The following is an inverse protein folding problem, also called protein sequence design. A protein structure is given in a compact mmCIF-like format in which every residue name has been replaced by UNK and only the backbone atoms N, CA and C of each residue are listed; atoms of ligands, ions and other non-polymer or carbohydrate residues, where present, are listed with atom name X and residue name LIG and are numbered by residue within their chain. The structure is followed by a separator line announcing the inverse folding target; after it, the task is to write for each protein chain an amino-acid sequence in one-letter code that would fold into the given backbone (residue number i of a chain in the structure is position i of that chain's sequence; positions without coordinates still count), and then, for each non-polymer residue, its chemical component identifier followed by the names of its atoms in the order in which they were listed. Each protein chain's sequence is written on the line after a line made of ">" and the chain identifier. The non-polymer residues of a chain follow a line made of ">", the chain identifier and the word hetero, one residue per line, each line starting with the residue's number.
data_IF_234846866031
#
_entry.id   IF_234846866031
#
_cell.length_a   1.000
_cell.length_b   1.000
_cell.length_c   1.000
_cell.angle_alpha   90.00
_cell.angle_beta   90.00
_cell.angle_gamma   90.00
#
_symmetry.space_group_name_H-M   'P 1'
#
loop_
_entity.id
_entity.type
_entity.pdbx_description
1 polymer ?
#
# COMPACT_ATOMS: atom_id res chain seq x y z
N UNK A 1 -11.97 12.35 0.33
CA UNK A 1 -10.76 11.21 -0.12
C UNK A 1 -10.24 10.86 1.19
N UNK A 2 -10.28 11.76 2.17
CA UNK A 2 -9.19 11.48 3.57
C UNK A 2 -10.02 10.19 4.51
N UNK A 3 -11.44 10.54 3.85
CA UNK A 3 -12.67 9.56 4.77
C UNK A 3 -12.16 7.81 4.26
N UNK A 4 -11.97 7.45 3.43
CA UNK A 4 -11.84 6.15 2.73
C UNK A 4 -10.47 5.60 3.04
N UNK A 5 -9.22 6.82 3.41
CA UNK A 5 -8.01 6.23 3.83
C UNK A 5 -8.10 5.55 5.65
N UNK A 6 -9.00 7.02 6.37
CA UNK A 6 -9.30 6.61 7.58
C UNK A 6 -9.73 5.24 7.69
N UNK A 7 -11.36 4.80 7.42
CA UNK A 7 -11.97 4.08 6.92
C UNK A 7 -10.52 2.45 6.84
N UNK A 8 -9.67 2.70 6.02
CA UNK A 8 -8.85 1.54 5.95
C UNK A 8 -7.71 1.19 7.31
N UNK A 9 -7.23 1.94 8.29
CA UNK A 9 -6.56 2.35 9.19
C UNK A 9 -7.49 2.31 10.66
N UNK A 10 -8.64 2.33 10.35
CA UNK A 10 -9.68 2.07 11.57
C UNK A 10 -9.70 0.91 12.24
N UNK A 11 -9.59 0.12 13.59
CA UNK A 11 -9.71 -0.83 14.13
C UNK A 11 -10.69 -0.75 15.24
N UNK A 12 -11.98 -1.03 15.77
CA UNK A 12 -12.73 -1.05 16.46
C UNK A 12 -11.89 -1.24 17.83
N UNK A 13 -11.87 -0.48 18.90
CA UNK A 13 -11.57 -0.70 20.25
C UNK A 13 -9.76 -0.69 20.03
N UNK A 14 -9.18 0.01 19.34
CA UNK A 14 -7.78 0.23 19.16
C UNK A 14 -8.00 1.96 18.63
N UNK A 15 -8.73 1.94 17.66
CA UNK A 15 -8.40 3.54 16.78
C UNK A 15 -9.30 4.52 17.79
N UNK A 16 -8.65 5.70 18.01
CA UNK A 16 -9.16 6.65 18.81
C UNK A 16 -10.93 7.11 18.27
N UNK A 17 -11.97 7.83 18.77
CA UNK A 17 -12.94 8.64 18.85
C UNK A 17 -12.80 9.54 17.74
N UNK A 18 -11.50 10.56 17.31
CA UNK A 18 -11.13 11.55 16.54
C UNK A 18 -9.48 11.29 15.83
N UNK A 19 -10.11 11.65 14.51
CA UNK A 19 -8.94 11.53 13.84
C UNK A 19 -8.53 13.12 13.08
N UNK A 20 -7.52 13.52 13.79
CA UNK A 20 -7.16 14.69 12.71
C UNK A 20 -6.34 14.62 11.92
N UNK A 21 -6.63 15.47 10.57
CA UNK A 21 -6.72 15.46 9.45
C UNK A 21 -5.51 16.99 9.50
N UNK A 22 -4.04 16.62 9.40
CA UNK A 22 -3.56 18.25 8.99
C UNK A 22 -3.38 18.59 7.41
N UNK A 23 -3.59 20.35 7.58
CA UNK A 23 -3.27 20.40 6.52
C UNK A 23 -1.86 19.86 5.46
N UNK A 24 -2.15 19.94 4.16
CA UNK A 24 -0.68 19.65 3.45
C UNK A 24 0.79 20.46 3.78
N UNK A 25 1.54 19.71 3.98
CA UNK A 25 2.89 20.05 3.88
C UNK A 25 3.05 20.90 5.92
N UNK A 26 1.98 20.89 6.44
CA UNK A 26 1.93 21.08 8.16
C UNK A 26 3.22 20.18 8.55
N UNK A 27 4.18 20.52 9.75
CA UNK A 27 5.29 19.94 10.32
C UNK A 27 4.67 19.93 11.77
N UNK A 28 4.65 19.08 12.36
CA UNK A 28 4.56 19.31 13.97
C UNK A 28 6.14 20.02 14.70
N UNK A 29 6.01 20.67 15.65
CA UNK A 29 6.95 21.24 15.93
C UNK A 29 8.14 20.32 17.12
N UNK A 30 7.69 19.47 17.71
CA UNK A 30 8.07 18.33 18.58
C UNK A 30 8.33 17.11 18.08
N UNK A 31 8.49 16.83 16.70
CA UNK A 31 8.63 15.67 15.87
C UNK A 31 9.87 15.73 15.23
N UNK A 32 10.64 16.57 15.60
CA UNK A 32 11.65 17.22 14.64
C UNK A 32 11.92 17.05 13.47
N UNK A 33 12.93 17.60 12.51
CA UNK A 33 13.16 18.45 11.18
C UNK A 33 12.37 18.31 10.35
N UNK A 34 12.02 16.72 10.09
CA UNK A 34 11.01 15.69 8.54
C UNK A 34 10.17 14.66 9.53
N UNK A 35 9.19 14.58 9.11
CA UNK A 35 8.09 13.50 9.35
C UNK A 35 7.03 12.95 8.28
N UNK A 36 6.61 11.69 8.24
CA UNK A 36 5.90 11.28 7.36
C UNK A 36 4.60 10.77 8.44
N UNK A 37 3.38 11.20 8.23
CA UNK A 37 2.51 10.65 8.87
C UNK A 37 1.22 10.77 8.23
N UNK A 38 0.70 11.33 6.94
CA UNK A 38 -0.25 11.51 6.66
C UNK A 38 -0.97 10.94 5.21
N UNK A 39 -1.66 11.19 5.10
CA UNK A 39 -2.45 10.64 3.65
C UNK A 39 -2.48 10.92 2.21
N UNK A 40 -1.85 12.89 2.26
CA UNK A 40 -1.28 12.92 1.73
C UNK A 40 0.17 11.96 0.06
N UNK A 41 -0.42 12.40 -0.78
CA UNK A 41 0.28 11.62 -2.04
C UNK A 41 2.07 11.72 -1.53
N UNK A 42 2.76 12.22 -1.09
CA UNK A 42 4.34 12.21 -0.62
C UNK A 42 4.11 11.74 0.42
N UNK A 43 3.79 11.39 1.42
CA UNK A 43 3.58 10.51 2.36
C UNK A 43 3.57 8.98 1.49
N UNK A 44 2.23 8.63 1.68
CA UNK A 44 1.40 7.54 0.94
C UNK A 44 2.01 6.70 -0.16
N UNK A 45 2.67 7.36 -1.46
CA UNK A 45 2.92 6.53 -2.14
C UNK A 45 4.67 6.27 -1.79
N UNK A 46 5.14 4.78 -2.12
CA UNK A 46 5.94 3.91 -2.28
C UNK A 46 6.09 3.47 -3.51
N UNK A 47 7.67 2.68 -4.28
CA UNK A 47 7.95 2.33 -5.10
C UNK A 47 7.70 0.83 -4.78
N UNK A 48 7.18 0.11 -5.61
CA UNK A 48 7.09 -1.48 -6.03
C UNK A 48 7.47 -2.17 -6.99
N UNK A 49 8.64 -2.60 -6.37
CA UNK A 49 10.04 -3.24 -7.54
C UNK A 49 9.70 -4.72 -7.34
N UNK A 50 9.11 -5.41 -8.66
CA UNK A 50 9.16 -7.10 -8.25
C UNK A 50 10.16 -7.71 -9.07
N UNK A 51 11.23 -8.63 -8.54
CA UNK A 51 12.02 -8.96 -9.45
C UNK A 51 12.71 -10.47 -9.37
N UNK A 52 12.44 -10.94 -10.48
CA UNK A 52 12.98 -12.34 -10.11
C UNK A 52 12.65 -12.81 -11.69
N UNK A 53 12.52 -14.61 -11.57
CA UNK A 53 12.15 -15.20 -13.04
C UNK A 53 10.78 -15.53 -13.50
N UNK A 54 9.83 -15.38 -12.21
CA UNK A 54 8.35 -15.12 -12.71
C UNK A 54 7.61 -13.93 -12.73
N UNK A 55 8.55 -13.05 -13.16
CA UNK A 55 8.15 -11.18 -13.33
C UNK A 55 8.89 -10.64 -14.58
N UNK A 56 7.93 -10.01 -15.41
CA UNK A 56 8.22 -9.90 -16.61
C UNK A 56 8.85 -8.70 -16.41
N UNK A 57 10.19 -8.44 -17.01
CA UNK A 57 10.69 -6.71 -16.98
C UNK A 57 10.01 -5.32 -17.47
N UNK A 58 9.81 -4.78 -16.73
CA UNK A 58 8.92 -3.79 -17.56
C UNK A 58 8.50 -2.38 -16.67
N UNK A 59 8.02 -1.46 -16.42
CA UNK A 59 7.09 -0.80 -16.07
C UNK A 59 5.94 -0.76 -16.49
N UNK A 60 5.35 -0.48 -15.02
CA UNK A 60 3.87 -0.32 -15.48
C UNK A 60 3.00 0.81 -14.18
N UNK A 61 2.30 1.60 -15.36
CA UNK A 61 1.36 2.97 -14.55
C UNK A 61 0.03 2.74 -14.05
N UNK A 62 0.09 1.28 -14.04
CA UNK A 62 -1.39 1.04 -13.42
C UNK A 62 -1.14 1.02 -12.11
N UNK A 63 -2.75 1.10 -11.20
CA UNK A 63 -2.78 1.57 -10.31
C UNK A 63 -2.52 0.31 -9.64
N UNK A 64 -1.60 0.29 -8.84
CA UNK A 64 -1.09 -0.85 -7.66
C UNK A 64 -1.20 -0.20 -6.33
N UNK A 65 -1.05 -0.66 -5.01
CA UNK A 65 -1.50 -0.73 -3.66
C UNK A 65 -0.38 -1.38 -3.20
N UNK A 66 0.21 -1.27 -1.94
CA UNK A 66 1.10 -2.34 -1.34
C UNK A 66 0.52 -3.72 -0.56
N UNK A 67 -0.74 -3.20 -0.52
CA UNK A 67 -1.72 -4.86 0.26
C UNK A 67 -1.72 -5.69 -0.95
N UNK A 68 -1.60 -5.97 -2.25
CA UNK A 68 -1.44 -6.40 -3.43
C UNK A 68 0.08 -7.21 -3.57
N UNK A 69 1.12 -6.75 -3.09
CA UNK A 69 2.51 -7.23 -2.94
C UNK A 69 2.11 -8.79 -2.13
N UNK A 70 1.51 -9.10 -0.65
CA UNK A 70 1.06 -10.32 -0.45
C UNK A 70 0.09 -11.62 -1.43
N UNK A 71 -0.68 -10.97 -1.73
CA UNK A 71 -1.66 -11.96 -2.96
C UNK A 71 -0.45 -12.08 -4.26
N UNK A 72 0.28 -11.02 -4.70
CA UNK A 72 0.90 -10.99 -6.01
C UNK A 72 1.83 -12.40 -5.64
N UNK A 73 2.66 -12.25 -4.43
CA UNK A 73 3.67 -13.32 -4.12
C UNK A 73 3.22 -14.60 -3.45
N UNK A 74 2.27 -15.14 -3.13
CA UNK A 74 1.15 -16.26 -2.41
C UNK A 74 1.08 -16.69 -3.76
N UNK A 75 -0.01 -15.84 -5.09
CA UNK A 75 0.37 -16.41 -6.71
C UNK A 75 1.40 -16.96 -7.30
N UNK A 76 2.13 -16.19 -7.08
CA UNK A 76 3.65 -17.24 -7.59
C UNK A 76 4.50 -17.73 -6.81
N UNK A 77 4.09 -17.76 -5.67
CA UNK A 77 4.56 -19.07 -5.06
C UNK A 77 3.54 -19.99 -4.77
N UNK A 78 2.42 -20.21 -5.50
CA UNK A 78 1.24 -21.22 -5.34
C UNK A 78 1.10 -21.57 -3.84
N UNK A 79 1.01 -20.97 -2.96
CA UNK A 79 0.01 -20.81 -1.80
C UNK A 79 -1.18 -19.96 -1.72
N UNK A 80 -1.67 -20.17 -0.54
CA UNK A 80 -2.81 -19.60 -0.19
C UNK A 80 -2.24 -18.20 0.24
N UNK A 81 -3.57 -17.35 -0.35
CA UNK A 81 -2.98 -15.57 0.52
C UNK A 81 -3.26 -16.06 1.92
N UNK A 82 -2.73 -15.01 2.43
CA UNK A 82 -3.09 -14.35 3.99
C UNK A 82 -5.01 -14.03 4.28
N UNK A 83 -5.15 -14.75 5.10
CA UNK A 83 -6.72 -15.02 5.41
C UNK A 83 -7.34 -13.16 5.14
N UNK A 84 -6.71 -12.12 5.55
CA UNK A 84 -7.36 -11.10 5.05
C UNK A 84 -6.81 -10.44 3.91
N UNK A 85 -6.20 -10.56 3.44
CA UNK A 85 -5.40 -10.40 2.13
C UNK A 85 -6.89 -9.30 0.89
N UNK A 86 -6.52 -8.32 0.94
CA UNK A 86 -7.89 -7.34 0.35
C UNK A 86 -7.44 -6.87 -1.11
N UNK A 87 -5.85 -7.04 -1.23
CA UNK A 87 -5.24 -6.63 -2.35
C UNK A 87 -5.52 -7.40 -3.63
N UNK A 88 -5.14 -7.23 -5.09
CA UNK A 88 -5.48 -7.92 -6.18
C UNK A 88 -3.75 -8.51 -6.54
N UNK A 89 -4.15 -9.43 -7.42
CA UNK A 89 -2.75 -10.22 -7.71
C UNK A 89 -2.13 -8.79 -9.09
N UNK A 90 -0.99 -8.57 -8.81
CA UNK A 90 -0.62 -7.70 -9.97
C UNK A 90 -0.19 -8.21 -11.34
N UNK A 91 -1.26 -9.12 -11.83
CA UNK A 91 -1.32 -10.14 -13.12
C UNK A 91 -0.35 -9.32 -14.24
N UNK A 92 -0.47 -8.23 -14.71
CA UNK A 92 0.45 -7.39 -15.75
C UNK A 92 1.85 -7.45 -15.49
N UNK A 93 2.42 -7.66 -14.31
CA UNK A 93 4.02 -7.69 -13.99
C UNK A 93 4.43 -8.90 -14.23
N UNK A 94 3.76 -10.22 -14.27
CA UNK A 94 3.62 -11.82 -13.92
C UNK A 94 4.39 -12.34 -15.83
N UNK A 95 4.91 -13.33 -15.95
CA UNK A 95 5.33 -14.45 -17.07
C UNK A 95 4.28 -15.29 -16.75
N UNK A 96 3.13 -15.09 -17.42
CA UNK A 96 2.08 -15.70 -17.74
C UNK A 96 2.34 -16.90 -18.31
N UNK A 97 3.06 -17.94 -18.30
CA UNK A 97 3.44 -18.72 -19.23
C UNK A 97 1.65 -19.09 -19.67
N UNK A 98 1.51 -19.05 -21.08
CA UNK A 98 0.75 -19.86 -22.02
C UNK A 98 1.10 -21.19 -22.01
#
# INVERSE_FOLDING_TARGET
>A
MHERQILHTYYPGRSGDVVAIPRPYFMPEDEGPVVHLTGYTYDRTVPIILAGALFRPGIYANRAEVIDIAPTLSFVSSVLPPSLSEGRVLSEALLLNK
#
